data_IF_674118779602
#
_entry.id   IF_674118779602
#
_cell.length_a   1.000
_cell.length_b   1.000
_cell.length_c   1.000
_cell.angle_alpha   90.00
_cell.angle_beta   90.00
_cell.angle_gamma   90.00
#
_symmetry.space_group_name_H-M   'P 1'
#
loop_
_entity.id
_entity.type
_entity.pdbx_description
1 polymer ?
#
# COMPACT_ATOMS: atom_id res chain seq x y z
N UNK A 1 14.51 -4.06 -1.59
CA UNK A 1 14.57 -3.67 -3.07
C UNK A 1 13.57 -2.72 -2.66
N UNK A 2 14.18 -1.50 -2.68
CA UNK A 2 13.55 0.13 -3.19
C UNK A 2 13.12 0.02 -4.30
N UNK A 3 11.79 0.54 -4.28
CA UNK A 3 11.27 0.35 -6.09
C UNK A 3 11.78 1.55 -6.05
N UNK A 4 12.74 2.05 -6.89
CA UNK A 4 13.25 2.84 -7.45
C UNK A 4 12.43 4.19 -7.97
N UNK A 5 12.78 5.08 -7.71
CA UNK A 5 11.39 6.59 -8.23
C UNK A 5 11.54 5.94 -9.43
N UNK A 6 9.80 5.84 -9.96
CA UNK A 6 9.78 5.91 -11.16
C UNK A 6 10.89 7.22 -11.81
N UNK A 7 11.60 6.38 -12.77
CA UNK A 7 12.14 7.09 -13.93
C UNK A 7 11.44 8.34 -14.56
N UNK A 8 12.35 9.18 -14.59
CA UNK A 8 11.73 10.71 -15.01
C UNK A 8 10.68 10.69 -16.07
N UNK A 9 9.96 10.32 -16.94
CA UNK A 9 8.77 10.10 -17.35
C UNK A 9 7.52 10.58 -16.36
N UNK A 10 6.72 11.46 -16.83
CA UNK A 10 5.07 12.38 -16.15
C UNK A 10 4.40 10.83 -16.38
N UNK A 11 3.58 10.56 -15.08
CA UNK A 11 2.69 10.13 -14.77
C UNK A 11 1.72 9.41 -15.99
N UNK A 12 1.47 11.26 -16.41
CA UNK A 12 0.23 11.38 -17.82
C UNK A 12 1.09 10.68 -19.09
N UNK A 13 2.09 10.70 -19.14
CA UNK A 13 2.51 9.62 -20.25
C UNK A 13 3.05 8.39 -20.03
N UNK A 14 2.96 7.54 -18.99
CA UNK A 14 2.96 6.13 -18.92
C UNK A 14 1.61 5.25 -19.67
N UNK A 15 1.67 4.17 -19.96
CA UNK A 15 0.31 3.52 -20.78
C UNK A 15 -0.32 3.33 -19.09
N UNK A 16 -1.40 2.50 -19.36
CA UNK A 16 -2.50 2.35 -18.16
C UNK A 16 -2.14 0.99 -17.66
N UNK A 17 -1.07 0.03 -18.27
CA UNK A 17 -0.84 -1.14 -17.64
C UNK A 17 0.72 -0.64 -16.63
N UNK A 18 1.40 0.45 -17.52
CA UNK A 18 2.51 1.05 -16.69
C UNK A 18 2.15 1.50 -14.86
N UNK A 19 1.29 2.66 -15.23
CA UNK A 19 0.53 3.05 -14.15
C UNK A 19 -0.14 2.11 -12.98
N UNK A 20 -0.59 0.62 -13.27
CA UNK A 20 -1.49 -0.21 -12.50
C UNK A 20 0.03 -0.66 -11.88
N UNK A 21 1.11 -0.84 -12.49
CA UNK A 21 2.24 -1.98 -11.78
C UNK A 21 2.82 -1.09 -10.99
N UNK A 22 2.82 0.42 -10.85
CA UNK A 22 3.29 1.12 -9.83
C UNK A 22 2.00 1.77 -8.57
N UNK A 23 1.10 1.03 -8.71
CA UNK A 23 -0.40 1.14 -7.94
C UNK A 23 -0.88 2.45 -8.36
N UNK A 24 -0.80 2.71 -9.58
CA UNK A 24 -1.83 4.35 -9.58
C UNK A 24 -3.09 3.64 -10.91
N UNK A 25 -4.13 3.88 -10.27
CA UNK A 25 -5.36 4.08 -11.20
C UNK A 25 -6.10 5.26 -11.92
N UNK A 26 -6.58 5.14 -13.49
CA UNK A 26 -7.18 5.98 -13.76
C UNK A 26 -8.71 6.04 -12.80
N UNK A 27 -9.00 6.93 -12.58
CA UNK A 27 -10.95 6.95 -12.34
C UNK A 27 -11.30 7.23 -13.42
N UNK A 28 -12.48 7.03 -13.57
CA UNK A 28 -13.29 7.95 -14.23
C UNK A 28 -13.43 9.06 -15.15
N UNK A 29 -13.22 9.55 -14.02
CA UNK A 29 -12.95 11.15 -14.50
C UNK A 29 -11.62 11.12 -14.69
N UNK A 30 -10.86 11.24 -16.32
CA UNK A 30 -9.48 10.88 -16.46
C UNK A 30 -8.39 11.97 -15.81
N UNK A 31 -8.88 13.26 -15.59
CA UNK A 31 -8.36 14.29 -14.50
C UNK A 31 -7.51 13.96 -13.02
N UNK A 32 -8.27 12.65 -12.81
CA UNK A 32 -8.42 11.91 -11.18
C UNK A 32 -7.44 10.63 -11.40
N UNK A 33 -6.63 10.43 -10.38
CA UNK A 33 -6.07 9.15 -10.12
C UNK A 33 -6.30 8.54 -8.61
N UNK A 34 -6.16 7.36 -8.52
CA UNK A 34 -5.96 6.46 -7.15
C UNK A 34 -5.16 6.14 -7.09
N UNK A 35 -3.92 6.21 -5.92
CA UNK A 35 -3.25 5.70 -5.67
C UNK A 35 -3.34 4.20 -4.39
N UNK A 36 -3.16 3.69 -4.84
CA UNK A 36 -3.29 2.32 -3.40
C UNK A 36 -1.42 2.32 -2.72
N UNK A 37 -1.97 2.19 -1.46
CA UNK A 37 -0.82 1.87 -0.56
C UNK A 37 -0.27 0.63 -0.43
N UNK A 38 0.75 0.56 -0.23
CA UNK A 38 1.72 -0.68 0.28
C UNK A 38 1.27 -0.90 1.69
N UNK A 39 0.11 -1.76 2.46
CA UNK A 39 0.06 -1.83 3.69
C UNK A 39 0.24 -3.57 3.79
N UNK A 40 1.47 -3.79 4.40
CA UNK A 40 1.71 -5.69 4.71
C UNK A 40 0.77 -6.02 5.55
N UNK A 41 0.32 -7.11 6.15
CA UNK A 41 -0.80 -7.10 6.99
C UNK A 41 -1.64 -6.06 7.45
N UNK A 42 -2.27 -5.07 6.84
CA UNK A 42 -2.61 -3.89 7.33
C UNK A 42 -2.01 -3.59 8.25
N UNK A 43 -1.36 -3.15 9.05
CA UNK A 43 -0.79 -2.75 9.91
C UNK A 43 0.01 -1.42 9.76
N UNK A 44 -0.34 -0.54 10.67
CA UNK A 44 -0.38 1.43 10.22
C UNK A 44 -0.03 1.75 11.60
N UNK A 45 1.06 2.46 11.55
CA UNK A 45 1.72 3.24 12.63
C UNK A 45 0.21 4.46 13.10
N UNK A 46 0.25 5.13 14.33
CA UNK A 46 -0.38 6.06 14.34
C UNK A 46 -0.38 7.10 13.77
N UNK A 47 1.11 7.48 13.41
CA UNK A 47 1.47 8.43 12.71
C UNK A 47 1.43 8.57 11.20
N UNK A 48 1.16 7.30 10.93
CA UNK A 48 1.08 6.91 9.68
C UNK A 48 -0.71 7.51 9.33
N UNK A 49 -1.06 6.97 10.18
CA UNK A 49 -2.63 7.27 10.41
C UNK A 49 -2.97 8.70 10.38
N UNK A 50 -2.02 9.44 10.95
CA UNK A 50 -2.48 10.90 10.66
C UNK A 50 -2.02 11.82 9.65
N UNK A 51 -0.94 11.13 9.46
CA UNK A 51 -0.01 11.28 7.79
C UNK A 51 -1.25 10.93 6.88
N UNK A 52 -2.07 9.98 6.67
CA UNK A 52 -3.02 10.05 5.45
C UNK A 52 -4.15 10.57 6.04
N UNK A 53 -4.51 11.14 7.40
CA UNK A 53 -5.45 11.63 7.38
C UNK A 53 -5.59 13.30 7.06
N UNK A 54 -4.09 13.55 7.35
CA UNK A 54 -3.16 14.98 6.36
C UNK A 54 -3.63 15.38 4.96
N UNK A 55 -3.44 14.06 4.12
CA UNK A 55 -3.09 13.92 2.97
C UNK A 55 -4.53 13.80 2.30
N UNK A 56 -5.51 13.42 3.19
CA UNK A 56 -6.60 13.13 2.29
C UNK A 56 -7.87 14.55 2.40
N UNK A 57 -7.35 15.01 3.81
CA UNK A 57 -7.70 16.07 3.58
C UNK A 57 -7.37 17.34 2.20
N UNK A 58 -5.92 16.87 2.06
CA UNK A 58 -5.27 18.02 0.89
C UNK A 58 -5.81 17.93 -0.56
N UNK A 59 -5.63 16.22 -0.75
CA UNK A 59 -5.67 15.62 -2.34
C UNK A 59 -7.00 15.16 -1.95
N UNK A 60 -7.17 13.98 -1.15
CA UNK A 60 -8.24 12.98 -1.52
C UNK A 60 -9.45 13.55 -1.06
N UNK A 61 -10.24 14.75 -0.92
CA UNK A 61 -11.87 15.72 -0.41
C UNK A 61 -11.68 14.32 1.23
N UNK A 62 -10.46 14.84 1.34
CA UNK A 62 -11.13 14.34 3.15
C UNK A 62 -11.28 12.97 3.33
N UNK A 63 -11.69 11.94 2.64
CA UNK A 63 -11.54 10.53 2.60
C UNK A 63 -10.30 9.71 2.04
N UNK A 64 -10.35 8.74 2.55
CA UNK A 64 -9.57 7.19 2.10
C UNK A 64 -10.69 6.05 1.91
N UNK A 65 -10.25 5.17 0.86
CA UNK A 65 -10.91 4.04 0.92
C UNK A 65 -9.85 2.53 1.39
N UNK A 66 -10.40 2.12 1.86
CA UNK A 66 -9.95 0.68 2.57
C UNK A 66 -10.58 -0.37 1.57
N UNK A 67 -9.53 -1.58 1.63
CA UNK A 67 -9.69 -2.37 0.53
C UNK A 67 -10.18 -3.81 1.11
N UNK A 68 -10.19 -4.92 0.48
CA UNK A 68 -10.17 -6.21 0.59
C UNK A 68 -9.18 -6.60 0.93
N UNK A 69 -7.74 -6.32 0.41
CA UNK A 69 -6.23 -6.93 0.92
C UNK A 69 -5.85 -5.95 2.04
N UNK A 70 -6.87 -5.16 2.58
CA UNK A 70 -5.93 -4.50 4.13
C UNK A 70 -5.35 -3.33 4.07
N UNK A 71 -5.30 -2.87 2.36
CA UNK A 71 -4.21 -2.03 1.89
C UNK A 71 -5.70 -0.41 1.94
N UNK A 72 -5.21 0.76 1.95
CA UNK A 72 -5.44 1.87 1.95
C UNK A 72 -5.61 2.72 0.39
N UNK A 73 -6.78 2.94 -0.23
CA UNK A 73 -6.62 4.07 -1.27
C UNK A 73 -6.36 5.06 -0.84
N UNK A 74 -5.84 6.31 -1.68
CA UNK A 74 -6.02 8.07 -1.91
C UNK A 74 -6.67 8.32 -3.11
N UNK A 75 -8.07 8.77 -3.08
CA UNK A 75 -8.75 9.09 -4.42
C UNK A 75 -8.18 10.28 -4.84
N UNK A 76 -8.86 10.42 -5.88
CA UNK A 76 -9.54 11.96 -6.40
C UNK A 76 -8.06 12.91 -6.72
N UNK A 77 -6.52 12.21 -6.41
CA UNK A 77 -5.27 12.92 -6.77
C UNK A 77 -5.44 13.52 -8.04
N UNK A 78 -4.57 14.93 -8.37
CA UNK A 78 -4.51 14.84 -9.94
C UNK A 78 -3.11 14.42 -10.42
N UNK A 79 -3.07 14.17 -12.28
CA UNK A 79 -1.83 13.84 -12.22
C UNK A 79 -1.00 14.83 -12.09
N UNK A 80 -0.78 16.21 -12.07
CA UNK A 80 0.21 17.03 -11.03
C UNK A 80 0.63 16.72 -9.93
N UNK A 81 -0.32 16.06 -8.96
CA UNK A 81 0.37 16.09 -7.76
C UNK A 81 0.62 15.10 -7.29
N UNK A 82 0.72 13.82 -8.23
CA UNK A 82 0.99 12.75 -7.72
C UNK A 82 2.28 12.35 -7.31
N UNK A 83 3.76 12.90 -7.70
CA UNK A 83 4.81 13.19 -7.18
C UNK A 83 5.30 13.62 -5.81
N UNK A 84 3.71 14.76 -5.94
CA UNK A 84 4.27 15.39 -4.10
C UNK A 84 3.65 14.34 -3.01
N UNK A 85 2.49 13.40 -3.77
CA UNK A 85 1.88 12.98 -2.45
C UNK A 85 2.82 12.11 -2.43
N UNK A 86 3.50 10.84 -3.53
CA UNK A 86 4.80 10.24 -3.16
C UNK A 86 5.80 10.63 -2.08
N UNK A 87 6.54 11.69 -2.26
CA UNK A 87 6.97 12.16 -1.18
C UNK A 87 6.97 12.81 -0.03
N UNK A 88 5.49 12.65 0.20
CA UNK A 88 4.32 12.86 1.07
C UNK A 88 4.56 11.19 1.90
N UNK A 89 4.16 10.56 0.99
CA UNK A 89 4.10 9.03 1.69
C UNK A 89 5.41 8.59 2.36
N UNK A 90 6.57 8.75 1.25
CA UNK A 90 7.75 8.64 1.70
C UNK A 90 8.04 9.16 2.87
N UNK A 91 8.10 10.59 3.50
CA UNK A 91 8.44 10.66 4.88
C UNK A 91 7.61 10.18 6.05
N UNK A 92 6.37 9.47 5.67
CA UNK A 92 5.42 8.05 6.96
C UNK A 92 5.96 7.54 6.92
N UNK A 93 7.27 7.14 5.74
CA UNK A 93 7.17 5.13 5.50
C UNK A 93 6.22 4.82 4.97
N UNK A 94 5.35 4.94 4.29
CA UNK A 94 4.51 4.38 3.08
C UNK A 94 5.09 4.72 2.10
N UNK A 95 4.64 2.81 0.79
CA UNK A 95 4.87 3.17 -0.46
C UNK A 95 3.51 2.75 -1.09
N UNK A 96 3.68 3.21 -2.36
CA UNK A 96 2.86 3.04 -3.64
C UNK A 96 2.63 0.86 -3.39
N UNK A 97 1.22 0.33 -3.59
CA UNK A 97 1.40 -0.37 -3.93
C UNK A 97 1.49 -1.06 -5.66
N UNK A 98 1.29 -2.43 -5.72
CA UNK A 98 1.37 -3.01 -7.28
C UNK A 98 0.09 -3.48 -7.59
N UNK A 99 -0.06 -3.42 -8.85
CA UNK A 99 -1.36 -4.41 -9.38
C UNK A 99 -0.45 -4.48 -10.82
N UNK A 100 -1.64 -5.65 -11.22
CA UNK A 100 -1.45 -6.59 -12.31
C UNK A 100 -1.28 -7.97 -12.35
N UNK A 101 -0.26 -8.82 -13.26
CA UNK A 101 0.06 -10.18 -12.92
C UNK A 101 1.39 -9.96 -12.55
N UNK A 102 1.24 -9.49 -10.66
CA UNK A 102 2.39 -9.79 -9.90
C UNK A 102 1.91 -9.68 -8.98
N UNK A 103 3.03 -9.99 -7.78
CA UNK A 103 2.44 -9.84 -6.31
C UNK A 103 1.95 -8.64 -5.49
N UNK A 104 0.75 -8.92 -4.97
CA UNK A 104 0.31 -7.27 -4.67
C UNK A 104 0.34 -7.20 -3.19
N UNK A 105 -0.09 -6.50 -2.63
CA UNK A 105 -0.05 -6.18 -0.85
C UNK A 105 -0.37 -7.69 -0.53
N UNK A 106 0.51 -8.09 0.24
CA UNK A 106 0.29 -9.02 1.27
C UNK A 106 -0.89 -9.04 2.44
N UNK A 107 -1.56 -10.16 2.43
CA UNK A 107 -2.18 -9.80 3.97
C UNK A 107 -2.49 -10.44 4.99
N UNK A 108 -2.32 -10.45 5.90
CA UNK A 108 -1.86 -11.08 7.15
C UNK A 108 -3.39 -10.97 8.26
N UNK A 109 -3.52 -12.17 9.24
CA UNK A 109 -4.61 -12.04 9.93
C UNK A 109 -3.39 -11.40 11.60
N UNK A 110 -4.06 -11.02 12.51
CA UNK A 110 -3.80 -10.39 13.24
C UNK A 110 -2.35 -11.62 14.29
N UNK A 111 -2.67 -12.84 14.62
CA UNK A 111 -1.80 -13.63 14.29
C UNK A 111 -1.59 -13.65 16.34
N UNK A 112 -0.44 -13.95 16.54
CA UNK A 112 0.22 -13.79 18.05
C UNK A 112 0.65 -12.28 17.71
N UNK A 113 0.63 -11.57 18.82
CA UNK A 113 -0.05 -11.60 19.70
C UNK A 113 -1.48 -11.30 20.17
N UNK A 114 -1.86 -10.89 19.49
CA UNK A 114 -3.17 -10.25 19.80
C UNK A 114 -4.55 -11.68 19.55
N UNK A 115 -4.20 -12.48 18.39
CA UNK A 115 -5.31 -13.57 18.94
C UNK A 115 -5.15 -14.52 19.40
N UNK A 116 -5.51 -15.10 19.95
CA UNK A 116 -5.75 -16.54 21.46
C UNK A 116 -5.58 -17.36 20.37
N UNK A 117 -6.12 -17.34 19.06
CA UNK A 117 -6.28 -18.78 17.82
C UNK A 117 -5.05 -18.81 17.15
N UNK A 118 -4.59 -17.28 17.01
CA UNK A 118 -3.26 -17.38 16.43
C UNK A 118 -1.69 -18.61 16.75
N UNK A 119 -2.30 -18.92 18.06
CA UNK A 119 -1.36 -19.74 18.79
C UNK A 119 -2.07 -21.17 18.73
N UNK A 120 -1.88 -22.22 18.25
CA UNK A 120 -2.40 -23.69 18.50
C UNK A 120 -1.61 -24.15 19.73
N UNK A 121 -2.67 -23.87 20.72
CA UNK A 121 -2.76 -24.35 22.13
C UNK A 121 -2.19 -25.62 22.23
N UNK A 122 -1.16 -26.30 23.14
CA UNK A 122 -0.52 -25.46 24.13
C UNK A 122 0.93 -25.30 24.14
N UNK A 123 1.49 -25.28 23.01
CA UNK A 123 3.01 -24.92 22.74
C UNK A 123 3.52 -23.44 22.58
N UNK A 124 4.67 -23.33 23.68
CA UNK A 124 5.41 -21.80 23.03
C UNK A 124 5.75 -21.82 21.69
N UNK A 125 6.22 -23.03 20.99
CA UNK A 125 6.95 -23.07 19.83
C UNK A 125 5.98 -23.31 18.27
N UNK A 126 4.34 -23.08 18.83
CA UNK A 126 3.46 -22.86 18.34
C UNK A 126 2.70 -22.02 17.85
N UNK A 127 3.37 -20.78 18.30
CA UNK A 127 3.12 -19.66 18.60
C UNK A 127 3.43 -19.06 16.49
N UNK A 128 2.62 -18.72 15.83
CA UNK A 128 2.59 -17.83 14.58
C UNK A 128 2.22 -16.25 14.93
N UNK A 129 3.61 -15.63 14.29
CA UNK A 129 3.64 -14.20 14.47
C UNK A 129 3.58 -14.11 12.47
N UNK A 130 2.23 -13.99 12.94
CA UNK A 130 1.95 -13.79 11.16
C UNK A 130 1.99 -12.30 10.39
N UNK A 131 1.91 -11.14 11.62
CA UNK A 131 2.75 -10.11 10.92
C UNK A 131 4.72 -10.05 10.26
N UNK A 132 5.00 -10.40 11.39
CA UNK A 132 6.71 -10.90 10.90
C UNK A 132 6.75 -11.62 9.86
N UNK A 133 6.11 -12.91 9.41
CA UNK A 133 6.24 -13.74 8.39
C UNK A 133 5.51 -12.52 6.92
N UNK A 134 4.24 -11.74 7.10
CA UNK A 134 3.73 -10.60 6.22
C UNK A 134 5.04 -10.41 5.77
N UNK A 135 5.64 -9.60 6.81
CA UNK A 135 6.71 -8.32 6.26
C UNK A 135 8.52 -9.26 5.78
N UNK A 136 8.07 -10.45 6.08
CA UNK A 136 9.56 -11.07 5.32
C UNK A 136 8.87 -11.52 4.15
N UNK A 137 7.65 -12.18 3.54
CA UNK A 137 7.33 -12.44 2.42
C UNK A 137 6.73 -11.39 1.71
N UNK A 138 6.84 -9.64 2.52
CA UNK A 138 6.45 -8.29 1.06
C UNK A 138 7.84 -8.26 1.23
N UNK A 139 9.06 -8.34 1.67
CA UNK A 139 10.45 -8.16 1.32
C UNK A 139 10.85 -8.73 0.10
N UNK A 140 10.31 -10.11 -0.02
CA UNK A 140 10.97 -11.37 -0.21
C UNK A 140 10.22 -11.14 -2.02
N UNK A 141 9.03 -11.12 -2.08
CA UNK A 141 8.24 -11.29 -3.55
C UNK A 141 7.30 -10.33 -3.70
N UNK A 142 7.64 -8.78 -2.93
CA UNK A 142 6.36 -7.70 -3.62
C UNK A 142 6.93 -7.27 -4.89
N UNK A 143 5.61 -7.45 -5.79
CA UNK A 143 6.20 -7.09 -7.00
C UNK A 143 6.64 -7.66 -8.26
N UNK A 144 7.27 -8.98 -7.69
CA UNK A 144 7.38 -10.42 -8.38
C UNK A 144 6.55 -10.48 -9.23
N UNK A 145 6.79 -10.93 -10.98
CA UNK A 145 5.77 -11.09 -11.69
C UNK A 145 5.84 -12.58 -11.28
N UNK A 146 4.01 -13.08 -12.10
CA UNK A 146 3.50 -14.04 -11.38
C UNK A 146 2.81 -14.90 -12.71
#
# INVERSE_FOLDING_TARGET
MTIQAVSGERFEEMSVEGLRTVGVFIQEDPRYFTLRLRVPGGNLSVDQMEGLARMARRYGRGRVHLTTRQAVQLPWVRASQIQEVVGELEKIGLLLSSCGPRVRNIVACPGWPECKNGTSKPLESSRVDTQRLCEEMDRRFFGLDT
#
